data_IF_513520550134
#
_entry.id   IF_513520550134
#
_cell.length_a   1.000
_cell.length_b   1.000
_cell.length_c   1.000
_cell.angle_alpha   90.00
_cell.angle_beta   90.00
_cell.angle_gamma   90.00
#
_symmetry.space_group_name_H-M   'P 1'
#
loop_
_entity.id
_entity.type
_entity.pdbx_description
1 polymer ?
#
# COMPACT_ATOMS: atom_id res chain seq x y z
N UNK A 1 3.12 0.83 -4.57
CA UNK A 1 1.41 1.73 -4.84
C UNK A 1 1.56 1.74 -6.39
N UNK A 2 0.53 1.39 -7.08
CA UNK A 2 0.22 1.34 -8.40
C UNK A 2 -0.90 2.36 -8.54
N UNK A 3 -1.00 3.27 -7.54
CA UNK A 3 -2.63 3.76 -7.46
C UNK A 3 -2.93 4.57 -8.79
N UNK A 4 -3.79 4.67 -9.42
CA UNK A 4 -5.10 5.81 -10.18
C UNK A 4 -4.40 7.01 -9.70
N UNK A 5 -4.47 7.90 -10.61
CA UNK A 5 -4.40 9.62 -10.13
C UNK A 5 -2.87 10.09 -10.04
N UNK A 6 -1.98 9.48 -9.27
CA UNK A 6 -0.65 10.16 -9.44
C UNK A 6 0.16 10.74 -10.52
N UNK A 7 -0.51 10.40 -11.79
CA UNK A 7 0.07 10.83 -13.08
C UNK A 7 -0.20 12.57 -13.16
N UNK A 8 -1.48 12.97 -12.47
CA UNK A 8 -1.92 13.91 -13.10
C UNK A 8 -1.28 14.97 -12.29
N UNK A 9 -0.86 16.08 -12.98
CA UNK A 9 -0.03 17.56 -12.46
C UNK A 9 1.43 17.40 -13.25
N UNK A 10 2.13 16.86 -13.80
CA UNK A 10 3.47 17.26 -14.43
C UNK A 10 2.94 16.07 -15.70
N UNK A 11 3.97 16.60 -16.54
CA UNK A 11 4.29 15.61 -18.20
C UNK A 11 4.55 14.26 -18.13
N UNK A 12 4.64 13.09 -16.95
CA UNK A 12 4.80 11.92 -16.69
C UNK A 12 4.74 11.28 -15.42
N UNK A 13 3.71 10.34 -15.71
CA UNK A 13 3.92 9.64 -14.64
C UNK A 13 4.38 9.52 -13.57
N UNK A 14 4.72 9.51 -12.74
CA UNK A 14 5.94 9.19 -11.34
C UNK A 14 5.47 8.45 -9.94
N UNK A 15 5.35 7.20 -10.54
CA UNK A 15 5.05 6.33 -9.70
C UNK A 15 6.13 5.40 -8.64
N UNK A 16 6.30 5.33 -7.39
CA UNK A 16 7.43 5.23 -6.86
C UNK A 16 7.78 3.55 -7.26
N UNK A 17 7.24 2.82 -7.77
CA UNK A 17 7.85 1.47 -7.42
C UNK A 17 8.23 1.32 -9.37
N UNK A 18 8.21 2.08 -10.02
CA UNK A 18 8.70 2.17 -11.15
C UNK A 18 10.36 3.22 -11.48
N UNK A 19 10.21 3.39 -10.33
CA UNK A 19 11.62 4.77 -10.25
C UNK A 19 12.51 3.67 -9.20
N UNK A 20 11.64 3.21 -8.79
CA UNK A 20 12.68 1.75 -7.83
C UNK A 20 13.05 0.69 -8.80
N UNK A 21 12.23 0.17 -9.62
CA UNK A 21 12.89 -0.30 -10.42
C UNK A 21 14.36 -0.17 -11.53
N UNK A 22 14.38 1.15 -11.86
CA UNK A 22 14.89 1.53 -13.10
C UNK A 22 16.53 1.86 -12.31
N UNK A 23 16.35 2.15 -10.58
CA UNK A 23 17.60 2.30 -9.83
C UNK A 23 18.26 1.04 -8.95
N UNK A 24 17.09 0.00 -9.27
CA UNK A 24 17.32 -1.24 -8.70
C UNK A 24 18.47 -2.51 -9.84
N UNK A 25 17.64 -2.25 -10.77
CA UNK A 25 18.10 -3.15 -11.89
C UNK A 25 19.49 -3.34 -11.44
N UNK A 26 20.58 -4.96 -11.65
CA UNK A 26 19.00 -6.23 -12.17
C UNK A 26 18.19 -6.65 -11.42
N UNK A 27 18.06 -6.01 -10.05
CA UNK A 27 17.22 -6.36 -9.13
C UNK A 27 15.43 -6.44 -9.14
N UNK A 28 14.78 -6.99 -8.82
CA UNK A 28 13.55 -7.45 -8.98
C UNK A 28 12.90 -6.38 -7.87
N UNK A 29 11.71 -5.70 -7.93
CA UNK A 29 10.39 -5.01 -7.46
C UNK A 29 9.55 -5.11 -7.62
N UNK A 30 9.03 -5.78 -6.66
CA UNK A 30 7.48 -6.66 -6.55
C UNK A 30 6.35 -5.49 -5.98
N UNK A 31 5.32 -4.84 -6.34
CA UNK A 31 4.83 -4.03 -6.32
C UNK A 31 3.08 -4.98 -5.87
N UNK A 32 3.35 -5.27 -4.28
CA UNK A 32 2.08 -5.69 -4.06
C UNK A 32 0.61 -4.63 -3.71
N UNK A 33 1.39 -4.28 -3.51
CA UNK A 33 0.06 -2.67 -3.09
C UNK A 33 -0.61 -1.88 -4.28
N UNK A 34 -1.80 -2.35 -3.97
CA UNK A 34 -2.95 -1.57 -5.22
C UNK A 34 -3.36 -0.05 -4.94
N UNK A 35 -3.23 0.90 -4.95
CA UNK A 35 -4.10 2.21 -5.10
C UNK A 35 -5.90 1.68 -4.52
N UNK A 36 -6.33 2.42 -3.22
CA UNK A 36 -7.73 2.45 -2.75
C UNK A 36 -7.26 1.31 -1.89
N UNK A 37 -7.04 0.45 -1.78
CA UNK A 37 -6.74 -0.57 -0.69
C UNK A 37 -6.36 0.08 0.41
N UNK A 38 -6.99 -0.60 1.70
CA UNK A 38 -7.34 -0.25 2.95
C UNK A 38 -5.93 -1.73 3.34
N UNK A 39 -5.60 -1.02 4.52
CA UNK A 39 -4.27 -1.77 5.58
C UNK A 39 -4.95 -3.65 5.59
N UNK A 40 -6.09 -3.72 5.83
CA UNK A 40 -6.19 -4.90 5.33
C UNK A 40 -6.31 -5.65 4.71
N UNK A 41 -6.56 -5.29 3.63
CA UNK A 41 -6.01 -5.86 1.83
C UNK A 41 -4.70 -6.15 2.27
N UNK A 42 -4.01 -5.55 1.99
CA UNK A 42 -2.28 -5.81 2.48
C UNK A 42 -2.14 -6.85 3.33
N UNK A 43 -2.58 -7.23 4.55
CA UNK A 43 -2.68 -8.31 5.29
C UNK A 43 -2.81 -9.88 4.33
N UNK A 44 -3.91 -9.49 3.62
CA UNK A 44 -3.63 -10.78 3.06
C UNK A 44 -3.40 -10.99 1.71
N UNK A 45 -3.09 -9.60 1.06
CA UNK A 45 -2.01 -9.71 0.00
C UNK A 45 -0.46 -10.43 0.27
N UNK A 46 -0.05 -9.62 1.18
CA UNK A 46 1.11 -10.16 2.12
C UNK A 46 1.09 -11.82 2.27
N UNK A 47 -0.36 -12.60 2.50
CA UNK A 47 -0.35 -13.94 3.13
C UNK A 47 -0.34 -14.21 4.78
N UNK A 48 -0.11 -12.58 5.59
CA UNK A 48 -0.56 -12.38 6.86
C UNK A 48 -1.73 -13.26 7.40
N UNK A 49 -2.72 -12.89 6.68
CA UNK A 49 -3.96 -13.47 6.89
C UNK A 49 -4.63 -14.16 5.78
N UNK A 50 -4.60 -15.09 5.65
CA UNK A 50 -5.50 -16.37 5.04
C UNK A 50 -7.00 -16.81 5.20
N UNK A 51 -7.84 -15.98 4.54
CA UNK A 51 -9.60 -15.79 5.14
C UNK A 51 -9.99 -17.10 4.33
N UNK A 52 -10.67 -17.74 4.49
CA UNK A 52 -11.95 -18.59 4.51
C UNK A 52 -12.49 -17.83 3.26
N UNK A 53 -12.69 -18.42 2.29
CA UNK A 53 -13.49 -18.00 1.22
C UNK A 53 -14.45 -18.99 0.84
N UNK A 54 -15.96 -18.28 1.03
CA UNK A 54 -17.45 -19.40 0.77
C UNK A 54 -17.80 -19.17 -0.31
N UNK A 55 -18.50 -20.24 -1.53
CA UNK A 55 -19.04 -20.53 -2.33
C UNK A 55 -20.31 -20.42 -1.90
N UNK A 56 -21.65 -19.98 -3.14
CA UNK A 56 -23.23 -20.26 -3.30
C UNK A 56 -23.05 -22.22 -2.97
N UNK A 57 -23.53 -22.53 -2.08
CA UNK A 57 -23.66 -24.07 -1.84
C UNK A 57 -22.41 -24.45 -1.70
N UNK A 58 -21.35 -24.24 -1.26
CA UNK A 58 -20.09 -24.62 -0.87
C UNK A 58 -19.24 -25.17 -1.89
N UNK A 59 -19.52 -24.68 -3.50
CA UNK A 59 -18.68 -24.60 -4.32
C UNK A 59 -18.98 -23.46 -5.44
N UNK A 60 -18.02 -23.14 -6.22
CA UNK A 60 -17.74 -22.51 -7.46
C UNK A 60 -18.59 -23.20 -8.51
N UNK A 61 -19.43 -23.34 -9.00
CA UNK A 61 -20.36 -24.11 -9.63
C UNK A 61 -20.53 -24.17 -11.08
N UNK A 62 -19.48 -23.06 -11.23
CA UNK A 62 -19.58 -22.56 -13.26
C UNK A 62 -18.35 -22.29 -13.21
N UNK A 63 -17.51 -22.52 -14.54
CA UNK A 63 -16.38 -22.57 -15.03
C UNK A 63 -16.28 -21.26 -14.91
N UNK A 64 -14.64 -20.41 -14.56
CA UNK A 64 -14.85 -18.96 -15.15
C UNK A 64 -14.86 -18.64 -13.76
N UNK A 65 -14.80 -16.95 -13.98
CA UNK A 65 -15.52 -16.36 -12.82
C UNK A 65 -16.59 -16.34 -11.93
N UNK A 66 -16.65 -17.28 -10.69
CA UNK A 66 -17.33 -17.29 -9.66
C UNK A 66 -17.44 -16.05 -8.54
N UNK A 67 -19.22 -15.77 -8.12
CA UNK A 67 -19.46 -15.12 -7.20
C UNK A 67 -19.28 -15.71 -5.28
N UNK A 68 -18.65 -15.06 -4.80
CA UNK A 68 -18.05 -15.78 -3.28
C UNK A 68 -19.15 -15.24 -2.54
N UNK A 69 -19.84 -15.94 -1.99
CA UNK A 69 -20.69 -15.99 -0.67
C UNK A 69 -20.28 -14.99 0.36
N UNK A 70 -18.80 -15.36 0.71
CA UNK A 70 -18.79 -15.01 2.01
C UNK A 70 -17.21 -14.97 1.58
N UNK A 71 -16.47 -14.17 2.49
CA UNK A 71 -15.27 -13.87 2.91
C UNK A 71 -15.03 -13.59 4.47
N UNK A 72 -14.44 -15.10 5.56
CA UNK A 72 -14.19 -14.30 6.78
C UNK A 72 -12.84 -13.37 7.49
N UNK A 73 -13.44 -12.72 6.53
CA UNK A 73 -12.52 -11.13 7.04
C UNK A 73 -12.77 -9.94 7.42
N UNK A 74 -12.59 -8.83 7.65
CA UNK A 74 -13.14 -7.53 7.73
C UNK A 74 -12.91 -6.66 6.68
N UNK A 75 -12.40 -7.27 5.43
CA UNK A 75 -12.09 -6.93 4.04
C UNK A 75 -13.13 -6.13 3.53
N UNK A 76 -13.67 -5.79 2.38
CA UNK A 76 -14.65 -5.14 2.24
C UNK A 76 -14.44 -5.27 0.63
N UNK A 77 -15.36 -5.75 0.16
CA UNK A 77 -14.93 -5.63 -1.42
C UNK A 77 -14.94 -4.93 -2.51
N UNK A 78 -14.26 -3.96 -2.25
CA UNK A 78 -13.31 -2.43 -3.08
C UNK A 78 -13.16 -3.04 -4.71
N UNK A 79 -13.42 -2.26 -5.87
CA UNK A 79 -13.63 -3.03 -6.86
C UNK A 79 -11.93 -3.38 -7.17
N UNK A 80 -11.07 -2.12 -6.87
CA UNK A 80 -9.86 -2.01 -7.17
C UNK A 80 -9.27 -3.22 -6.13
N UNK A 81 -9.96 -4.43 -5.76
CA UNK A 81 -8.56 -5.17 -4.71
C UNK A 81 -8.76 -6.35 -5.84
N UNK A 82 -7.49 -6.77 -5.91
CA UNK A 82 -7.00 -8.11 -6.82
C UNK A 82 -5.75 -8.77 -6.14
N UNK A 83 -6.50 -10.05 -5.87
CA UNK A 83 -4.71 -10.79 -5.22
C UNK A 83 -4.90 -12.10 -5.86
N UNK A 84 -3.56 -12.22 -6.92
CA UNK A 84 -3.45 -13.78 -7.26
C UNK A 84 -3.27 -14.46 -5.78
N UNK A 85 -3.53 -15.53 -6.17
CA UNK A 85 -3.56 -16.89 -5.04
C UNK A 85 -3.94 -18.20 -5.28
N UNK A 86 -4.31 -19.07 -4.60
CA UNK A 86 -5.02 -20.28 -4.29
C UNK A 86 -5.86 -20.42 -3.24
N UNK A 87 -6.87 -20.90 -3.84
CA UNK A 87 -8.06 -22.01 -2.84
C UNK A 87 -7.73 -23.65 -2.26
N UNK A 88 -7.61 -23.82 -1.86
CA UNK A 88 -7.41 -25.67 -1.29
C UNK A 88 -6.44 -26.17 -2.60
N UNK A 89 -5.67 -25.31 -3.10
CA UNK A 89 -4.58 -25.73 -4.12
C UNK A 89 -4.77 -24.77 -5.50
N UNK A 90 -5.88 -24.83 -5.67
CA UNK A 90 -6.29 -24.04 -7.01
C UNK A 90 -5.93 -22.64 -7.20
N UNK A 91 -4.86 -22.34 -8.47
CA UNK A 91 -4.42 -21.16 -8.70
C UNK A 91 -5.77 -20.30 -9.04
N UNK A 92 -6.01 -18.83 -8.65
CA UNK A 92 -6.82 -18.33 -9.06
C UNK A 92 -6.45 -16.50 -9.03
N UNK A 93 -7.80 -15.99 -9.26
CA UNK A 93 -7.62 -14.31 -8.47
C UNK A 93 -8.66 -14.22 -7.91
N UNK A 94 -8.48 -13.60 -6.24
CA UNK A 94 -9.32 -13.26 -5.89
C UNK A 94 -9.71 -11.78 -5.89
N UNK A 95 -10.90 -11.44 -6.48
CA UNK A 95 -11.40 -9.87 -6.93
C UNK A 95 -12.62 -9.18 -5.94
N UNK A 96 -12.35 -7.66 -5.45
CA UNK A 96 -13.43 -7.28 -5.28
C UNK A 96 -14.14 -6.85 -6.23
N UNK A 97 -15.34 -6.31 -6.19
CA UNK A 97 -16.58 -6.06 -7.04
C UNK A 97 -17.33 -5.29 -6.50
N UNK A 98 -17.05 -4.29 -5.97
CA UNK A 98 -18.36 -3.16 -4.81
C UNK A 98 -19.00 -3.86 -3.76
N UNK A 99 -20.03 -4.73 -3.80
CA UNK A 99 -20.71 -5.14 -3.49
C UNK A 99 -20.11 -6.88 -2.83
N UNK A 100 -19.28 -7.71 -3.44
CA UNK A 100 -19.23 -8.71 -3.15
C UNK A 100 -18.03 -9.10 -4.07
N UNK A 101 -17.51 -10.39 -3.66
CA UNK A 101 -16.12 -11.06 -3.70
C UNK A 101 -16.51 -11.53 -5.50
N UNK A 102 -15.46 -11.68 -5.79
CA UNK A 102 -15.18 -12.76 -7.21
C UNK A 102 -13.91 -13.63 -7.51
N UNK A 103 -13.95 -14.93 -7.63
CA UNK A 103 -13.01 -16.03 -7.53
C UNK A 103 -12.83 -16.46 -9.11
N UNK A 104 -11.69 -16.33 -9.86
CA UNK A 104 -11.47 -16.36 -10.92
C UNK A 104 -10.32 -17.72 -11.19
N UNK A 105 -10.78 -18.87 -11.26
CA UNK A 105 -8.96 -20.02 -11.30
C UNK A 105 -8.63 -19.49 -12.12
N UNK A 106 -7.50 -19.71 -12.47
CA UNK A 106 -6.40 -19.19 -13.60
C UNK A 106 -6.24 -20.37 -15.18
N UNK A 107 -6.48 -21.45 -14.80
CA UNK A 107 -7.06 -22.95 -15.59
C UNK A 107 -8.64 -22.51 -15.95
N UNK A 108 -9.30 -21.04 -15.95
CA UNK A 108 -10.64 -21.26 -16.47
C UNK A 108 -11.76 -22.06 -16.01
N UNK A 109 -11.49 -23.36 -15.41
CA UNK A 109 -12.09 -24.79 -15.68
C UNK A 109 -12.27 -25.86 -14.43
N UNK A 110 -11.28 -25.03 -12.90
CA UNK A 110 -11.32 -25.89 -12.38
C UNK A 110 -12.45 -25.06 -11.15
N UNK A 111 -13.32 -26.30 -10.72
CA UNK A 111 -13.94 -26.06 -9.68
C UNK A 111 -13.67 -25.80 -8.28
N UNK A 112 -13.99 -24.92 -7.62
CA UNK A 112 -13.30 -24.38 -6.52
C UNK A 112 -14.54 -24.92 -5.21
N UNK A 113 -13.83 -25.76 -4.09
CA UNK A 113 -14.75 -25.89 -2.66
C UNK A 113 -14.23 -24.71 -1.95
N UNK A 114 -15.58 -24.08 -1.20
CA UNK A 114 -14.84 -23.21 0.26
C UNK A 114 -13.52 -23.84 0.92
N UNK A 115 -12.54 -22.42 0.83
CA UNK A 115 -11.26 -22.99 2.14
C UNK A 115 -10.34 -21.70 2.13
N UNK A 116 -9.30 -22.05 2.81
CA UNK A 116 -8.35 -20.59 3.09
C UNK A 116 -7.91 -20.13 1.87
N UNK A 117 -7.88 -19.28 1.26
CA UNK A 117 -7.55 -18.21 0.88
C UNK A 117 -5.61 -17.94 0.57
N UNK A 118 -4.88 -18.58 0.03
CA UNK A 118 -3.33 -18.23 -0.01
C UNK A 118 -2.93 -17.70 -0.66
N UNK A 119 -2.26 -16.06 -0.57
CA UNK A 119 -1.93 -15.15 -1.33
C UNK A 119 -0.68 -15.72 -2.66
N UNK A 120 -0.28 -15.38 -3.73
CA UNK A 120 0.72 -16.00 -3.97
C UNK A 120 1.95 -15.06 -3.98
N UNK A 121 1.57 -14.01 -3.43
CA UNK A 121 2.96 -13.44 -3.04
C UNK A 121 3.64 -14.21 -1.83
N UNK A 122 3.29 -14.50 -1.13
CA UNK A 122 3.93 -15.02 0.13
C UNK A 122 5.02 -15.61 0.25
N UNK A 123 5.35 -16.24 -1.26
CA UNK A 123 6.76 -17.14 -1.26
C UNK A 123 8.18 -16.13 -1.84
N UNK A 124 7.37 -15.23 -2.44
CA UNK A 124 8.26 -14.12 -3.30
C UNK A 124 8.77 -13.34 -2.32
N UNK A 125 7.57 -12.95 -1.78
CA UNK A 125 8.08 -12.56 -0.50
C UNK A 125 9.33 -12.81 1.21
N UNK A 126 9.65 -13.77 1.08
CA UNK A 126 10.14 -15.01 2.03
C UNK A 126 12.09 -13.69 1.66
N UNK A 127 12.11 -13.44 2.64
CA UNK A 127 13.53 -13.04 2.83
C UNK A 127 13.76 -11.56 1.94
N UNK A 128 12.65 -10.69 1.20
CA UNK A 128 13.01 -9.38 0.74
C UNK A 128 13.26 -8.51 1.64
N UNK A 129 13.32 -7.21 0.93
CA UNK A 129 13.36 -6.17 1.86
C UNK A 129 12.21 -5.55 1.31
N UNK A 130 11.14 -4.89 2.58
CA UNK A 130 9.75 -4.33 2.59
C UNK A 130 9.82 -3.17 2.47
N UNK A 131 8.57 -2.75 1.26
CA UNK A 131 8.03 -1.14 1.54
C UNK A 131 7.04 -1.14 1.82
N UNK A 132 6.50 -0.61 3.31
CA UNK A 132 5.33 -0.42 3.86
C UNK A 132 4.95 0.97 3.57
N UNK A 133 3.55 1.07 2.89
CA UNK A 133 3.12 2.69 2.90
C UNK A 133 1.90 1.88 2.30
N UNK A 134 0.83 2.12 3.91
CA UNK A 134 -0.49 1.33 3.33
C UNK A 134 -1.30 2.00 4.96
N UNK A 135 -2.47 2.18 4.64
CA UNK A 135 -3.40 2.31 5.58
C UNK A 135 -4.05 3.12 5.71
N UNK A 136 -4.56 4.56 4.59
CA UNK A 136 -4.61 5.76 4.24
C UNK A 136 -6.13 5.84 4.44
N UNK A 137 -5.92 4.70 3.48
CA UNK A 137 -7.65 5.13 3.30
C UNK A 137 -8.14 4.10 4.36
N UNK A 138 -7.70 3.86 5.50
CA UNK A 138 -8.94 3.41 6.69
C UNK A 138 -8.21 4.19 8.20
N UNK A 139 -7.22 5.18 7.89
CA UNK A 139 -6.63 5.89 9.07
C UNK A 139 -7.88 6.65 9.73
N UNK A 140 -8.88 6.81 9.52
CA UNK A 140 -10.02 7.14 10.96
C UNK A 140 -10.71 6.36 11.56
N UNK A 141 -10.14 5.17 11.12
CA UNK A 141 -11.15 4.26 11.68
C UNK A 141 -10.21 3.68 13.21
N UNK A 142 -11.31 3.85 14.72
CA UNK A 142 -10.39 3.53 15.57
C UNK A 142 -9.15 4.78 16.09
N UNK A 143 -9.36 6.23 15.53
CA UNK A 143 -8.25 6.79 15.43
C UNK A 143 -6.86 6.85 15.03
N UNK A 144 -7.08 5.78 13.58
CA UNK A 144 -5.63 5.17 13.67
C UNK A 144 -4.87 4.05 14.41
N UNK A 145 -5.86 3.87 15.02
CA UNK A 145 -4.93 2.52 15.92
C UNK A 145 -5.14 1.32 15.11
N UNK A 146 -6.31 0.85 14.27
CA UNK A 146 -6.30 0.13 13.38
C UNK A 146 -5.39 0.03 12.28
N UNK A 147 -4.56 1.02 11.94
CA UNK A 147 -3.84 1.51 11.04
C UNK A 147 -2.44 0.61 11.28
N UNK A 148 -1.64 1.24 12.71
CA UNK A 148 -1.02 1.17 13.45
C UNK A 148 -1.18 -0.54 13.76
N UNK A 149 -2.22 -0.98 14.10
CA UNK A 149 -2.21 -2.60 14.39
C UNK A 149 -1.49 -3.67 13.04
N UNK A 150 -2.00 -2.92 12.04
CA UNK A 150 -2.55 -3.60 11.03
C UNK A 150 -0.47 -3.66 10.50
N UNK A 151 -0.23 -2.45 10.58
CA UNK A 151 1.35 -1.90 9.96
C UNK A 151 1.79 -3.08 10.70
N UNK A 152 1.88 -2.76 12.21
CA UNK A 152 2.93 -3.55 12.99
C UNK A 152 3.09 -5.25 12.77
N UNK A 153 1.50 -5.95 12.83
CA UNK A 153 1.75 -7.35 12.48
C UNK A 153 2.36 -7.36 10.96
N UNK A 154 2.02 -6.68 9.82
CA UNK A 154 2.39 -7.21 8.63
C UNK A 154 4.12 -7.08 9.07
N UNK A 155 4.82 -5.90 9.59
CA UNK A 155 6.15 -6.01 9.47
C UNK A 155 6.77 -7.53 10.17
N UNK A 156 6.16 -7.52 11.52
CA UNK A 156 6.38 -8.54 12.05
C UNK A 156 5.99 -9.76 11.82
N UNK A 157 5.49 -10.21 10.88
CA UNK A 157 5.06 -11.40 9.95
C UNK A 157 5.86 -11.46 9.26
N UNK A 158 6.87 -10.27 8.47
CA UNK A 158 8.31 -10.10 7.88
C UNK A 158 9.43 -11.50 8.59
N UNK A 159 9.21 -11.33 9.68
CA UNK A 159 10.19 -12.21 10.85
C UNK A 159 11.66 -11.21 10.70
N UNK A 160 11.69 -9.98 9.98
CA UNK A 160 13.16 -9.21 9.53
C UNK A 160 12.69 -8.19 10.09
N UNK A 161 12.16 -7.01 10.94
CA UNK A 161 11.81 -5.78 11.09
C UNK A 161 13.30 -5.01 10.33
N UNK A 162 14.34 -5.28 10.69
CA UNK A 162 15.55 -4.18 9.62
C UNK A 162 15.39 -4.29 8.19
N UNK A 163 14.78 -5.15 7.88
CA UNK A 163 14.67 -5.20 6.05
C UNK A 163 12.98 -4.75 6.22
N UNK A 164 12.45 -4.04 6.81
CA UNK A 164 11.48 -3.70 6.78
C UNK A 164 11.14 -1.99 6.64
N UNK A 165 10.66 -1.02 5.56
CA UNK A 165 11.22 0.32 4.93
C UNK A 165 9.41 1.10 5.47
N UNK A 166 9.12 1.66 6.41
CA UNK A 166 7.71 2.03 6.91
C UNK A 166 7.34 3.83 6.28
N UNK A 167 7.00 3.94 5.56
CA UNK A 167 6.50 5.33 5.00
C UNK A 167 5.06 6.16 6.10
N UNK A 168 5.41 6.71 6.62
CA UNK A 168 4.27 7.66 7.31
C UNK A 168 3.35 7.89 6.16
N UNK A 169 2.22 8.76 6.76
CA UNK A 169 0.72 9.15 6.19
C UNK A 169 1.06 10.65 6.07
N UNK A 170 0.80 11.02 5.43
CA UNK A 170 0.42 12.59 5.02
C UNK A 170 -1.28 13.21 5.19
N UNK A 171 -1.30 14.18 5.89
CA UNK A 171 -2.81 15.27 5.45
C UNK A 171 -3.27 15.86 4.64
N UNK A 172 -4.08 15.73 3.56
CA UNK A 172 -4.71 16.12 2.80
C UNK A 172 -5.55 17.27 2.89
N UNK A 173 -5.89 18.45 1.62
CA UNK A 173 -6.43 19.08 2.06
C UNK A 173 -7.95 18.81 2.23
N UNK A 174 -8.50 17.72 1.93
CA UNK A 174 -9.66 17.21 2.14
C UNK A 174 -9.73 16.39 3.83
N UNK A 175 -8.62 16.51 3.99
CA UNK A 175 -9.18 15.29 5.61
C UNK A 175 -9.10 16.75 6.64
N UNK A 176 -10.70 16.16 7.33
CA UNK A 176 -10.54 16.77 8.66
C UNK A 176 -9.79 16.66 10.00
N UNK A 177 -9.96 17.47 10.43
CA UNK A 177 -9.28 17.75 12.19
C UNK A 177 -8.89 16.50 12.67
N UNK A 178 -10.37 15.56 12.44
CA UNK A 178 -10.14 14.24 13.12
C UNK A 178 -9.09 13.20 12.37
N UNK A 179 -9.65 13.54 11.18
CA UNK A 179 -7.99 12.72 10.08
C UNK A 179 -6.87 13.01 10.10
N UNK A 180 -6.66 14.45 10.23
CA UNK A 180 -5.34 14.80 10.73
C UNK A 180 -4.90 14.61 12.08
N UNK A 181 -5.36 14.14 13.02
CA UNK A 181 -5.22 13.81 14.30
C UNK A 181 -4.53 12.13 14.35
N UNK A 182 -5.55 11.66 13.21
CA UNK A 182 -5.21 10.19 13.29
C UNK A 182 -3.76 10.31 12.69
N UNK A 183 -3.83 10.49 11.61
CA UNK A 183 -2.61 10.98 10.78
C UNK A 183 -1.15 11.41 11.71
N UNK A 184 -1.55 12.12 12.51
CA UNK A 184 -0.06 11.90 13.55
C UNK A 184 0.20 11.45 14.47
N UNK A 185 -0.97 10.59 14.92
CA UNK A 185 -0.71 9.31 15.91
C UNK A 185 -0.21 8.11 15.52
N UNK A 186 -0.28 7.89 14.00
CA UNK A 186 -0.23 6.82 13.36
C UNK A 186 1.70 6.91 13.04
N UNK A 187 1.73 8.32 12.85
CA UNK A 187 3.30 8.45 12.38
C UNK A 187 3.99 8.64 13.42
N UNK A 188 3.80 9.28 14.53
CA UNK A 188 4.70 9.44 16.00
C UNK A 188 4.56 7.69 16.51
N UNK A 189 3.83 6.51 16.16
CA UNK A 189 3.54 5.44 16.54
C UNK A 189 4.92 4.86 15.47
N UNK A 190 4.59 4.72 14.74
CA UNK A 190 5.65 4.55 13.41
C UNK A 190 6.79 5.09 13.62
N UNK A 191 7.33 5.97 14.03
CA UNK A 191 8.55 7.10 14.62
C UNK A 191 9.01 6.34 15.72
N UNK A 192 8.20 6.31 16.41
CA UNK A 192 8.88 5.48 17.92
C UNK A 192 9.02 4.29 17.78
N UNK A 193 8.42 3.51 17.01
CA UNK A 193 8.56 2.01 16.88
C UNK A 193 9.71 1.84 16.16
N UNK A 194 9.81 2.60 14.56
CA UNK A 194 10.77 1.40 13.59
C UNK A 194 12.13 3.17 13.51
N UNK A 195 11.90 3.83 14.39
CA UNK A 195 13.46 4.86 14.12
C UNK A 195 13.60 5.12 12.81
N UNK A 196 14.95 4.62 12.61
CA UNK A 196 15.80 5.13 11.45
C UNK A 196 14.85 4.17 10.31
N UNK A 197 14.37 3.29 10.28
CA UNK A 197 13.51 2.37 9.41
C UNK A 197 11.70 3.21 8.95
N UNK A 198 12.26 4.62 9.60
CA UNK A 198 10.66 5.35 9.14
C UNK A 198 11.02 6.19 8.52
N UNK A 199 10.05 6.96 7.57
CA UNK A 199 10.20 8.07 6.42
C UNK A 199 9.07 9.20 6.70
N UNK A 200 8.64 10.09 7.34
CA UNK A 200 7.62 10.93 7.69
C UNK A 200 7.57 11.44 6.42
N UNK A 201 6.14 10.96 6.05
CA UNK A 201 5.62 11.72 4.95
C UNK A 201 5.43 13.21 4.66
N UNK A 202 4.58 13.32 5.79
CA UNK A 202 4.27 14.07 6.21
C UNK A 202 5.11 15.33 6.47
N UNK A 203 5.96 15.29 7.72
CA UNK A 203 7.27 16.07 7.26
C UNK A 203 8.15 16.75 6.50
N UNK A 204 8.40 15.51 5.38
CA UNK A 204 9.29 15.96 4.62
C UNK A 204 8.31 16.95 3.25
N UNK A 205 6.94 16.52 3.63
CA UNK A 205 6.25 17.38 1.90
C UNK A 205 6.26 18.74 2.72
N UNK A 206 6.38 19.14 3.87
CA UNK A 206 5.71 20.33 4.79
C UNK A 206 7.46 20.87 4.86
N UNK A 207 8.36 20.71 5.35
CA UNK A 207 9.78 21.31 5.56
C UNK A 207 10.32 21.43 4.52
N UNK A 208 11.45 22.08 4.56
CA UNK A 208 12.59 22.69 3.58
C UNK A 208 13.70 21.45 3.66
N UNK A 209 13.73 20.82 4.48
CA UNK A 209 14.75 19.06 4.62
C UNK A 209 14.03 18.63 2.83
N UNK A 210 12.69 18.41 3.05
CA UNK A 210 12.74 17.42 1.66
C UNK A 210 12.05 18.39 0.35
N UNK A 211 11.36 19.32 0.79
CA UNK A 211 11.35 20.12 -0.57
C UNK A 211 12.52 21.01 -1.46
N UNK A 212 13.74 21.21 -0.61
CA UNK A 212 14.73 21.99 -0.74
C UNK A 212 15.72 20.80 -1.48
N UNK A 213 15.66 19.80 -1.72
CA UNK A 213 16.81 18.03 -1.73
C UNK A 213 17.04 18.02 -2.95
N UNK A 214 18.09 17.77 -3.68
CA UNK A 214 17.96 17.73 -4.74
C UNK A 214 17.59 16.23 -5.09
N UNK A 215 16.61 15.78 -6.40
CA UNK A 215 16.74 17.13 -7.86
C UNK A 215 15.65 17.68 -7.50
N UNK A 216 14.86 17.84 -6.35
CA UNK A 216 13.14 18.19 -5.75
C UNK A 216 13.16 19.66 -6.18
N UNK A 217 14.59 20.26 -5.39
CA UNK A 217 15.06 22.14 -5.28
C UNK A 217 14.89 22.64 -6.49
N UNK A 218 14.49 21.87 -7.62
CA UNK A 218 14.65 22.90 -9.01
C UNK A 218 13.57 23.09 -9.47
N UNK A 219 12.45 21.85 -8.69
CA UNK A 219 10.65 22.37 -8.58
C UNK A 219 10.59 23.80 -7.86
N UNK A 220 11.09 24.53 -6.82
CA UNK A 220 10.98 25.85 -6.37
C UNK A 220 9.55 25.78 -6.01
N UNK A 221 9.31 25.10 -4.52
CA UNK A 221 7.98 25.01 -3.88
C UNK A 221 8.19 25.65 -2.88
N UNK A 222 6.86 27.10 -2.87
CA UNK A 222 6.42 27.53 -1.62
C UNK A 222 6.14 27.10 -0.79
N UNK A 223 7.36 26.66 0.16
CA UNK A 223 7.02 26.10 1.95
C UNK A 223 6.16 26.89 2.63
N UNK A 224 4.92 26.39 3.11
CA UNK A 224 3.93 27.27 4.15
C UNK A 224 4.18 25.98 5.64
N UNK A 225 4.07 26.83 6.43
CA UNK A 225 4.57 26.24 7.75
C UNK A 225 3.43 25.37 8.36
N UNK A 226 4.35 24.31 8.31
CA UNK A 226 3.25 22.60 8.63
C UNK A 226 2.08 22.35 7.63
N UNK A 227 2.11 22.61 6.52
CA UNK A 227 0.87 22.39 5.82
C UNK A 227 2.12 22.25 4.28
N UNK A 228 1.22 20.92 3.44
CA UNK A 228 1.45 20.61 2.25
C UNK A 228 1.74 21.79 0.91
N UNK A 229 2.36 22.07 0.20
CA UNK A 229 1.79 23.26 -0.72
C UNK A 229 1.46 22.53 -1.74
N UNK A 230 0.41 23.11 -2.55
CA UNK A 230 -0.77 22.79 -3.13
C UNK A 230 -0.02 22.11 -4.53
N UNK A 231 0.77 22.60 -4.92
CA UNK A 231 2.27 22.23 -6.17
C UNK A 231 2.28 20.92 -5.86
N UNK A 232 2.34 20.40 -5.01
CA UNK A 232 2.99 18.51 -4.44
C UNK A 232 1.76 17.53 -4.60
N UNK A 233 0.31 18.40 -4.44
CA UNK A 233 -0.69 17.76 -4.24
C UNK A 233 -1.25 17.76 -6.07
N UNK A 234 -2.17 16.66 -6.20
CA UNK A 234 -3.20 16.55 -7.59
C UNK A 234 -4.24 17.17 -7.54
N UNK A 235 -5.26 17.86 -8.44
CA UNK A 235 -6.23 18.35 -8.31
C UNK A 235 -7.28 18.19 -7.74
N UNK A 236 -7.54 16.03 -7.24
CA UNK A 236 -8.30 15.94 -6.57
C UNK A 236 -8.27 15.90 -5.24
N UNK A 237 -7.10 16.81 -4.36
CA UNK A 237 -6.96 16.69 -3.19
C UNK A 237 -6.69 15.68 -2.33
N UNK A 238 -6.26 14.97 -2.61
CA UNK A 238 -5.93 13.73 -2.12
C UNK A 238 -5.07 12.79 -2.20
N UNK A 239 -4.37 12.65 -3.88
CA UNK A 239 -2.89 12.20 -4.38
C UNK A 239 -2.02 13.51 -3.92
N UNK A 240 -0.85 12.54 -3.96
CA UNK A 240 0.28 13.64 -4.33
C UNK A 240 -0.05 13.36 -6.35
N UNK A 241 0.73 14.56 -6.81
CA UNK A 241 0.66 14.94 -8.02
C UNK A 241 2.68 13.98 -8.10
N UNK A 242 2.94 14.00 -9.62
CA UNK A 242 3.99 13.90 -10.01
C UNK A 242 5.26 14.33 -9.16
N UNK A 243 5.21 15.67 -8.99
CA UNK A 243 6.34 16.47 -8.09
C UNK A 243 6.18 15.81 -6.66
N UNK A 244 4.94 15.81 -5.85
CA UNK A 244 5.09 15.09 -4.86
C UNK A 244 5.73 13.76 -4.46
N UNK A 245 5.10 13.31 -5.62
CA UNK A 245 5.98 11.64 -5.82
C UNK A 245 7.24 11.59 -5.70
N UNK A 246 8.44 12.78 -6.76
CA UNK A 246 9.62 12.94 -6.88
C UNK A 246 10.07 13.06 -5.17
N UNK A 247 9.32 13.58 -4.24
CA UNK A 247 9.94 14.16 -3.31
C UNK A 247 10.36 12.60 -2.49
N UNK A 248 9.06 11.99 -2.65
CA UNK A 248 8.98 10.70 -1.85
C UNK A 248 10.38 9.86 -2.13
N UNK A 249 10.36 9.57 -3.74
CA UNK A 249 10.87 8.48 -4.08
C UNK A 249 12.91 9.22 -3.62
N UNK A 250 12.95 10.38 -4.01
CA UNK A 250 14.24 10.68 -3.49
C UNK A 250 14.78 10.16 -2.13
N UNK A 251 13.60 10.95 -0.94
CA UNK A 251 14.06 10.16 0.44
C UNK A 251 14.34 9.01 0.13
N UNK A 252 13.51 8.04 -0.28
CA UNK A 252 13.40 6.98 -0.18
C UNK A 252 14.46 6.31 -0.62
N UNK A 253 15.20 6.60 -1.75
CA UNK A 253 16.15 6.48 -2.45
C UNK A 253 17.76 6.62 -1.46
N UNK A 254 17.51 8.02 -0.92
CA UNK A 254 18.28 8.45 -0.19
C UNK A 254 18.54 7.45 1.40
N UNK A 255 17.43 6.95 2.01
CA UNK A 255 17.63 6.51 2.69
C UNK A 255 17.64 4.74 2.49
N UNK A 256 17.11 4.28 1.92
CA UNK A 256 17.64 2.62 0.83
C UNK A 256 19.22 2.59 1.27
N UNK A 257 20.16 3.81 0.49
CA UNK A 257 21.76 4.11 0.56
C UNK A 257 22.28 3.75 1.92
N UNK A 258 21.95 4.84 2.81
CA UNK A 258 21.74 5.23 3.96
C UNK A 258 21.92 3.66 4.72
N UNK A 259 20.78 2.97 4.76
CA UNK A 259 20.45 1.34 5.19
C UNK A 259 21.49 0.18 4.62
N UNK A 260 22.30 0.88 3.62
CA UNK A 260 22.71 -0.52 2.93
C UNK A 260 22.08 -1.03 1.59
N UNK A 261 21.45 -0.85 1.52
CA UNK A 261 20.65 -1.84 0.76
C UNK A 261 20.52 -1.55 -1.28
N UNK A 262 21.50 -0.03 -1.54
CA UNK A 262 21.33 0.01 -2.65
C UNK A 262 22.56 0.84 -2.50
#
# INVERSE_FOLDING_TARGET
MSGEGGDHGAPSPSRPHEHLRAVLSPGEVIPTAQGGTQSFHNRVQIGLDAPTVAFPGGRAATPGTAPVSGVDHHMNSWRGFSCAGSINGVPGVLAGADTHFTWTPADGSTLTEDGPFVSAFTSDLKGAHHLFWCGKNNIGEQGGALTISDTDAMVDFTGAAERCFILGQWVTPLDSTRIARAVARVNDHQRARYGDLFLDVQELLSTSWGLQSPPVRALAFTATRGRIPESVVAPDGIHLNARGNQVVVWALLERMKQLGWI
#
